data_IF_196671123386
#
_entry.id   IF_196671123386
#
_cell.length_a   1.000
_cell.length_b   1.000
_cell.length_c   1.000
_cell.angle_alpha   90.00
_cell.angle_beta   90.00
_cell.angle_gamma   90.00
#
_symmetry.space_group_name_H-M   'P 1'
#
loop_
_entity.id
_entity.type
_entity.pdbx_description
1 polymer ?
#
# COMPACT_ATOMS: atom_id res chain seq x y z
N UNK A 1 -24.51 -14.40 5.94
CA UNK A 1 -24.22 -13.37 4.65
C UNK A 1 -24.26 -12.09 5.12
N UNK A 2 -25.10 -10.91 5.79
CA UNK A 2 -24.21 -9.69 6.43
C UNK A 2 -23.32 -9.76 6.83
N UNK A 3 -23.32 -10.51 8.22
CA UNK A 3 -22.51 -10.65 9.08
C UNK A 3 -20.95 -11.01 8.28
N UNK A 4 -21.10 -11.75 7.57
CA UNK A 4 -19.52 -12.08 6.57
C UNK A 4 -19.16 -11.00 6.12
N UNK A 5 -20.37 -10.10 4.84
CA UNK A 5 -19.87 -8.72 4.17
C UNK A 5 -19.02 -7.76 5.56
N UNK A 6 -20.56 -7.44 6.56
CA UNK A 6 -19.82 -6.98 7.11
C UNK A 6 -18.30 -7.12 7.78
N UNK A 7 -18.00 -8.39 7.98
CA UNK A 7 -16.85 -8.82 8.47
C UNK A 7 -15.91 -8.69 7.29
N UNK A 8 -16.17 -8.81 6.27
CA UNK A 8 -15.11 -8.47 4.81
C UNK A 8 -14.47 -7.14 4.77
N UNK A 9 -16.07 -6.40 4.69
CA UNK A 9 -15.64 -4.53 4.61
C UNK A 9 -14.73 -4.49 5.86
N UNK A 10 -14.44 -4.80 7.13
CA UNK A 10 -13.77 -4.74 8.09
C UNK A 10 -12.28 -4.54 7.88
N UNK A 11 -12.36 -5.99 7.40
CA UNK A 11 -10.77 -6.68 7.09
C UNK A 11 -10.22 -6.02 6.69
N UNK A 12 -11.14 -5.34 5.02
CA UNK A 12 -10.36 -4.80 4.31
C UNK A 12 -9.89 -3.07 4.40
N UNK A 13 -10.56 -2.78 5.62
CA UNK A 13 -10.73 -1.32 5.98
C UNK A 13 -9.19 -1.82 7.24
N UNK A 14 -9.08 -2.84 7.78
CA UNK A 14 -8.45 -2.79 8.92
C UNK A 14 -6.92 -3.24 8.44
N UNK A 15 -6.67 -4.19 6.70
CA UNK A 15 -5.89 -4.14 5.62
C UNK A 15 -4.78 -2.96 5.24
N UNK A 16 -5.78 -1.83 4.79
CA UNK A 16 -5.96 -0.63 4.41
C UNK A 16 -5.08 0.51 5.52
N UNK A 17 -5.81 0.37 6.96
CA UNK A 17 -4.97 0.72 8.00
C UNK A 17 -3.32 0.41 8.11
N UNK A 18 -3.43 -0.55 8.17
CA UNK A 18 -2.05 -1.88 8.50
C UNK A 18 -0.92 -1.25 7.64
N UNK A 19 -1.39 -1.17 6.26
CA UNK A 19 -0.76 -0.87 5.08
C UNK A 19 -0.35 0.41 5.11
N UNK A 20 -1.67 1.16 5.53
CA UNK A 20 -0.57 3.26 6.01
C UNK A 20 0.34 2.67 6.99
N UNK A 21 -0.30 2.03 7.99
CA UNK A 21 1.24 2.60 9.09
C UNK A 21 2.63 2.03 8.60
N UNK A 22 2.52 0.81 7.85
CA UNK A 22 3.83 0.79 7.00
C UNK A 22 4.51 1.50 5.85
N UNK A 23 3.55 2.16 5.27
CA UNK A 23 4.07 3.10 4.54
C UNK A 23 4.94 4.37 4.80
N UNK A 24 3.99 5.02 6.21
CA UNK A 24 4.25 6.18 7.10
C UNK A 24 5.32 5.48 8.05
N UNK A 25 5.63 4.53 8.45
CA UNK A 25 6.63 3.98 9.21
C UNK A 25 6.07 4.56 10.84
N UNK A 26 4.73 4.21 10.53
CA UNK A 26 3.46 4.55 12.05
C UNK A 26 3.27 3.13 12.54
N UNK A 27 3.52 3.57 14.03
CA UNK A 27 3.58 2.06 15.39
C UNK A 27 2.22 2.42 15.91
N UNK A 28 1.19 1.74 15.32
CA UNK A 28 -0.28 1.86 16.31
C UNK A 28 -0.53 1.39 17.90
N UNK A 29 -1.24 1.91 18.50
CA UNK A 29 -0.93 1.58 19.53
C UNK A 29 -0.99 0.11 20.08
N UNK A 30 -1.43 -0.78 19.55
CA UNK A 30 -1.90 -2.22 20.13
C UNK A 30 -0.93 -3.34 19.66
N UNK A 31 0.42 -2.73 18.57
CA UNK A 31 1.54 -2.97 18.39
C UNK A 31 2.80 -2.46 19.55
N UNK A 32 2.46 -1.60 20.35
CA UNK A 32 3.27 -1.42 21.11
C UNK A 32 3.58 -1.83 22.24
N UNK A 33 4.25 -2.83 22.74
CA UNK A 33 4.27 -3.26 24.03
C UNK A 33 5.10 -2.57 25.20
N UNK A 34 4.74 -2.67 26.73
CA UNK A 34 4.74 -2.21 27.57
C UNK A 34 6.41 -2.31 27.63
N UNK A 35 7.18 -1.31 27.94
CA UNK A 35 8.68 -1.68 27.96
C UNK A 35 8.96 -0.99 29.28
N UNK A 36 10.04 -1.82 30.05
CA UNK A 36 10.57 -1.01 31.11
C UNK A 36 10.93 -0.32 31.39
N UNK A 37 11.78 0.17 30.60
CA UNK A 37 12.10 1.68 30.24
C UNK A 37 11.74 2.26 28.82
N UNK A 38 10.96 3.58 29.23
CA UNK A 38 10.43 4.38 27.89
C UNK A 38 11.71 4.53 26.99
N UNK A 39 12.85 4.70 27.92
CA UNK A 39 13.67 5.07 26.31
C UNK A 39 14.07 4.20 25.56
N UNK A 40 13.88 2.95 25.98
CA UNK A 40 13.88 1.76 24.92
C UNK A 40 13.04 1.89 23.73
N UNK A 41 12.15 2.72 23.94
CA UNK A 41 11.12 2.78 22.56
C UNK A 41 11.66 3.26 21.72
N UNK A 42 12.64 3.80 21.85
CA UNK A 42 13.45 4.85 20.84
C UNK A 42 14.28 3.98 19.93
N UNK A 43 14.69 2.83 20.52
CA UNK A 43 16.18 1.94 20.25
C UNK A 43 15.75 1.85 18.95
N UNK A 44 16.49 1.64 17.89
CA UNK A 44 16.16 1.00 16.51
C UNK A 44 15.98 -0.36 16.43
N UNK A 45 16.61 -1.42 17.28
CA UNK A 45 15.98 -2.58 17.30
C UNK A 45 14.84 -2.53 17.95
N UNK A 46 14.25 -2.27 18.60
CA UNK A 46 12.86 -2.27 19.35
C UNK A 46 11.83 -1.59 18.08
N UNK A 47 12.19 -0.59 17.31
CA UNK A 47 11.23 -0.18 16.28
C UNK A 47 11.31 -1.52 15.37
N UNK A 48 12.55 -1.54 14.95
CA UNK A 48 12.36 -2.82 13.13
C UNK A 48 11.69 -4.20 14.15
N UNK A 49 11.56 -3.98 15.95
CA UNK A 49 10.83 -5.39 16.05
C UNK A 49 9.04 -5.16 15.81
N UNK A 50 8.74 -3.76 16.27
CA UNK A 50 7.18 -3.75 15.91
C UNK A 50 7.29 -3.31 14.41
N UNK A 51 8.00 -3.46 13.59
CA UNK A 51 7.40 -3.00 12.76
C UNK A 51 7.43 -4.55 11.90
N UNK A 52 8.15 -5.98 12.65
CA UNK A 52 7.97 -7.13 12.23
C UNK A 52 6.53 -7.54 12.86
N UNK A 53 6.22 -6.95 13.59
CA UNK A 53 5.04 -7.26 14.37
C UNK A 53 3.84 -6.73 13.72
N UNK A 54 4.09 -5.26 13.01
CA UNK A 54 3.26 -5.02 12.44
C UNK A 54 2.85 -5.53 11.15
N UNK A 55 3.84 -6.49 10.26
CA UNK A 55 4.08 -6.94 9.04
C UNK A 55 3.63 -8.13 9.27
N UNK A 56 3.52 -9.18 10.69
CA UNK A 56 2.90 -9.87 10.86
C UNK A 56 1.21 -10.35 10.82
N UNK A 57 0.64 -9.23 11.45
CA UNK A 57 -0.54 -8.63 11.66
C UNK A 57 -0.92 -8.23 10.37
N UNK A 58 -0.58 -7.65 9.43
CA UNK A 58 -1.16 -7.24 7.75
C UNK A 58 -1.34 -8.74 7.42
N UNK A 59 -0.02 -9.32 7.53
CA UNK A 59 -0.04 -10.86 6.36
C UNK A 59 -1.19 -11.85 6.89
N UNK A 60 -1.54 -11.54 8.07
CA UNK A 60 -2.84 -12.85 9.07
C UNK A 60 -3.81 -11.97 8.52
N UNK A 61 -4.03 -10.78 8.40
CA UNK A 61 -5.26 -10.16 7.98
C UNK A 61 -5.43 -10.51 6.01
N UNK A 62 -4.59 -10.10 5.41
CA UNK A 62 -4.61 -10.73 4.00
C UNK A 62 -4.55 -12.22 3.55
N UNK A 63 -4.30 -12.77 5.14
CA UNK A 63 -4.91 -14.51 4.88
C UNK A 63 -6.36 -15.04 5.39
N UNK A 64 -6.77 -14.21 6.31
CA UNK A 64 -8.11 -13.90 6.70
C UNK A 64 -9.23 -13.71 6.14
N UNK A 65 -8.93 -12.42 4.50
CA UNK A 65 -9.20 -11.79 3.75
C UNK A 65 -9.77 -12.78 2.83
N UNK A 66 -8.65 -13.60 2.24
CA UNK A 66 -9.06 -14.64 1.38
C UNK A 66 -9.45 -15.70 1.86
N UNK A 67 -9.92 -16.37 3.23
CA UNK A 67 -10.51 -17.16 4.04
C UNK A 67 -12.06 -16.86 3.87
N UNK A 68 -12.56 -15.33 4.21
CA UNK A 68 -13.64 -14.89 4.58
C UNK A 68 -14.21 -14.84 2.91
N UNK A 69 -13.23 -14.18 1.80
CA UNK A 69 -13.75 -14.73 0.68
C UNK A 69 -13.87 -15.93 0.03
N UNK A 70 -13.19 -16.87 0.26
CA UNK A 70 -13.61 -18.12 0.00
C UNK A 70 -15.16 -18.72 0.86
N UNK A 71 -15.66 -18.80 1.82
CA UNK A 71 -16.53 -18.71 3.04
C UNK A 71 -17.59 -17.83 1.70
N UNK A 72 -17.40 -16.23 2.12
CA UNK A 72 -18.65 -16.09 1.53
C UNK A 72 -19.04 -16.37 -0.37
N UNK A 73 -17.98 -16.73 -0.99
CA UNK A 73 -18.39 -17.25 -1.97
C UNK A 73 -18.90 -18.89 -1.88
N UNK A 74 -18.59 -19.88 -1.27
CA UNK A 74 -19.22 -21.12 -0.83
C UNK A 74 -20.74 -20.22 -0.11
N UNK A 75 -20.91 -19.47 0.27
CA UNK A 75 -22.07 -19.78 0.91
C UNK A 75 -23.70 -18.88 0.15
N UNK A 76 -22.43 -18.05 -1.17
CA UNK A 76 -24.10 -17.30 -2.20
C UNK A 76 -23.61 -18.32 -2.97
N UNK A 77 -23.11 -19.46 -3.37
CA UNK A 77 -22.81 -20.42 -4.56
C UNK A 77 -23.40 -21.58 -3.93
N UNK A 78 -23.91 -22.02 -3.06
CA UNK A 78 -23.99 -23.46 -2.34
C UNK A 78 -25.66 -23.26 -1.80
N UNK A 79 -26.54 -21.94 -2.66
CA UNK A 79 -27.97 -21.81 -2.81
C UNK A 79 -28.49 -21.21 -1.77
N UNK A 80 -28.05 -20.10 -1.14
CA UNK A 80 -28.96 -19.20 -0.45
C UNK A 80 -29.36 -18.20 -1.59
N UNK A 81 -28.66 -17.86 -2.99
CA UNK A 81 -29.76 -16.92 -3.76
C UNK A 81 -30.32 -17.28 -4.63
N UNK A 82 -30.24 -19.31 -4.84
CA UNK A 82 -30.89 -19.94 -6.10
C UNK A 82 -32.18 -20.75 -5.15
N UNK A 83 -32.86 -19.85 -3.67
CA UNK A 83 -33.89 -20.23 -3.43
C UNK A 83 -35.00 -19.44 -3.53
N UNK A 84 -34.30 -17.79 -4.34
CA UNK A 84 -34.85 -16.42 -4.40
C UNK A 84 -34.82 -16.82 -5.99
N UNK A 85 -36.24 -15.98 -6.35
CA UNK A 85 -36.07 -15.55 -7.27
C UNK A 85 -35.80 -14.43 -7.88
N UNK A 86 -35.03 -13.70 -8.96
CA UNK A 86 -34.17 -12.75 -9.29
C UNK A 86 -34.68 -11.39 -8.81
N UNK A 87 -35.83 -11.09 -8.92
CA UNK A 87 -36.53 -9.50 -7.99
C UNK A 87 -36.02 -9.93 -6.68
N UNK A 88 -36.16 -10.92 -5.54
CA UNK A 88 -36.07 -11.46 -4.71
C UNK A 88 -34.34 -10.76 -4.35
N UNK A 89 -33.74 -11.34 -5.04
CA UNK A 89 -32.43 -11.60 -5.15
C UNK A 89 -31.81 -9.98 -5.11
N UNK A 90 -32.41 -9.78 -5.87
CA UNK A 90 -31.66 -7.98 -6.41
C UNK A 90 -31.93 -7.35 -5.16
N UNK A 91 -33.80 -7.27 -4.44
CA UNK A 91 -33.72 -6.33 -3.50
C UNK A 91 -32.88 -6.88 -1.76
N UNK A 92 -32.39 -8.21 -1.59
CA UNK A 92 -32.00 -8.97 -1.10
C UNK A 92 -30.27 -8.12 -0.83
N UNK A 93 -29.73 -8.23 -2.30
CA UNK A 93 -27.97 -7.84 -2.61
C UNK A 93 -28.73 -6.28 -2.36
N UNK A 94 -29.45 -5.26 -2.43
CA UNK A 94 -29.08 -3.84 -2.65
C UNK A 94 -29.12 -3.67 -0.89
N UNK A 95 -30.26 -4.19 -0.40
CA UNK A 95 -30.32 -4.29 1.31
C UNK A 95 -28.78 -4.39 1.83
N UNK A 96 -28.47 -5.76 1.22
CA UNK A 96 -27.59 -5.43 1.72
C UNK A 96 -26.62 -4.98 1.87
N UNK A 97 -26.16 -4.46 0.49
CA UNK A 97 -24.84 -3.38 0.02
C UNK A 97 -24.88 -2.13 0.86
N UNK A 98 -26.14 -1.91 1.38
CA UNK A 98 -26.44 -0.48 1.67
C UNK A 98 -26.28 -0.44 3.39
N UNK A 99 -26.00 -1.49 3.90
CA UNK A 99 -25.63 -1.77 5.27
C UNK A 99 -24.35 -2.07 5.27
N UNK A 100 -23.66 -2.79 4.23
CA UNK A 100 -22.20 -3.03 4.07
C UNK A 100 -21.70 -1.59 3.80
N UNK A 101 -21.88 -0.50 2.91
CA UNK A 101 -21.63 0.71 3.01
C UNK A 101 -21.43 1.56 3.86
N UNK A 102 -22.77 1.71 4.72
CA UNK A 102 -22.72 2.22 5.95
C UNK A 102 -21.39 1.84 6.98
N UNK A 103 -21.28 0.73 7.70
CA UNK A 103 -20.24 -0.25 8.04
C UNK A 103 -19.22 0.55 7.59
N UNK A 104 -18.88 0.59 6.28
CA UNK A 104 -17.49 0.45 5.45
C UNK A 104 -17.34 2.14 5.83
N UNK A 105 -17.87 3.00 5.41
CA UNK A 105 -17.94 4.30 5.99
C UNK A 105 -17.65 4.75 7.18
N UNK A 106 -17.92 3.92 8.63
CA UNK A 106 -17.62 4.04 9.49
C UNK A 106 -16.25 3.72 9.90
N UNK A 107 -15.73 2.26 9.37
CA UNK A 107 -14.98 1.85 9.77
C UNK A 107 -13.51 2.88 9.31
N UNK A 108 -13.92 3.34 8.13
CA UNK A 108 -12.75 4.45 6.94
C UNK A 108 -12.46 5.56 8.01
N UNK A 109 -13.94 6.41 8.67
CA UNK A 109 -13.77 7.05 9.44
C UNK A 109 -12.76 6.78 10.73
N UNK A 110 -13.00 6.11 11.27
CA UNK A 110 -12.12 5.55 12.37
C UNK A 110 -11.14 5.58 12.27
N UNK A 111 -10.76 4.87 11.24
CA UNK A 111 -9.28 4.57 10.52
C UNK A 111 -8.28 5.94 10.33
N UNK A 112 -9.19 6.80 9.22
CA UNK A 112 -8.55 8.15 9.21
C UNK A 112 -8.64 9.05 10.44
N UNK A 113 -9.24 8.99 11.67
CA UNK A 113 -8.71 9.27 12.86
C UNK A 113 -8.03 8.86 13.59
N UNK A 114 -7.55 7.31 13.41
CA UNK A 114 -6.39 6.90 14.09
C UNK A 114 -5.17 7.07 13.14
N UNK A 115 -5.28 7.21 11.79
CA UNK A 115 -4.27 8.00 11.12
C UNK A 115 -3.86 9.63 11.50
N UNK A 116 -4.95 9.98 11.82
CA UNK A 116 -4.57 12.02 11.66
C UNK A 116 -4.00 11.77 13.13
N UNK A 117 -4.02 10.87 14.24
CA UNK A 117 -3.70 11.05 15.44
C UNK A 117 -2.36 10.08 15.72
N UNK A 118 -2.08 9.33 14.55
CA UNK A 118 -0.82 9.26 15.04
C UNK A 118 0.27 9.96 13.87
N UNK A 119 -0.31 10.28 13.10
CA UNK A 119 0.50 12.04 12.61
C UNK A 119 0.68 12.98 13.53
N UNK A 120 0.14 13.09 14.37
CA UNK A 120 0.17 14.34 15.47
C UNK A 120 -0.73 15.68 14.31
N UNK A 121 -1.57 15.19 13.53
CA UNK A 121 -2.63 15.93 12.80
C UNK A 121 -3.81 16.60 13.60
N UNK A 122 -3.57 16.58 14.76
CA UNK A 122 -4.44 17.16 15.36
C UNK A 122 -4.02 18.80 16.35
N UNK A 123 -4.21 19.87 15.59
CA UNK A 123 -4.04 21.00 15.97
C UNK A 123 -2.17 21.97 14.79
N UNK A 124 -1.77 20.89 13.90
CA UNK A 124 -0.86 21.69 13.09
C UNK A 124 -0.88 21.17 11.49
N UNK A 125 -1.43 22.17 10.45
CA UNK A 125 -1.54 21.46 9.11
C UNK A 125 -0.34 21.71 8.51
N UNK A 126 0.41 21.96 9.03
CA UNK A 126 1.83 22.09 8.31
C UNK A 126 2.20 20.70 8.54
N UNK A 127 1.71 20.02 9.15
CA UNK A 127 2.67 17.91 8.86
C UNK A 127 1.78 17.34 7.54
N UNK A 128 0.59 17.99 7.27
CA UNK A 128 0.00 17.35 5.89
C UNK A 128 1.14 16.86 4.59
N UNK A 129 2.06 17.40 4.55
CA UNK A 129 3.01 17.06 3.91
C UNK A 129 4.02 16.11 4.66
N UNK A 130 3.82 15.17 5.36
CA UNK A 130 4.58 14.13 5.75
C UNK A 130 3.62 13.15 5.23
N UNK A 131 3.26 13.60 4.43
CA UNK A 131 2.25 12.77 2.90
C UNK A 131 2.55 12.88 1.92
N UNK A 132 3.70 13.86 2.13
CA UNK A 132 3.88 14.49 0.48
C UNK A 132 4.80 13.45 0.03
N UNK A 133 4.95 12.71 -1.22
CA UNK A 133 5.58 12.08 -2.37
C UNK A 133 7.42 12.13 -1.76
N UNK A 134 7.55 13.22 -1.29
CA UNK A 134 8.71 14.01 -1.01
C UNK A 134 9.72 13.14 0.36
N UNK A 135 9.06 12.26 0.94
CA UNK A 135 9.29 11.46 2.02
C UNK A 135 8.97 10.04 2.12
N UNK A 136 8.55 9.69 0.52
CA UNK A 136 8.43 8.00 0.39
C UNK A 136 9.70 7.77 -0.20
N UNK A 137 10.11 8.65 -1.10
CA UNK A 137 11.54 8.15 -2.09
C UNK A 137 12.31 8.82 -1.70
N UNK A 138 13.45 8.22 -1.24
CA UNK A 138 14.69 8.89 -0.48
C UNK A 138 15.89 8.55 -1.43
N UNK A 139 15.72 10.21 -2.19
CA UNK A 139 16.87 10.34 -3.36
C UNK A 139 18.27 10.62 -2.78
N UNK A 140 18.74 8.67 -3.51
CA UNK A 140 20.43 8.98 -3.28
C UNK A 140 21.46 9.51 -4.38
N UNK A 141 20.18 10.01 -5.33
CA UNK A 141 21.33 10.39 -6.79
C UNK A 141 21.44 11.85 -5.89
N UNK A 142 22.38 12.67 -6.71
CA UNK A 142 23.07 14.11 -6.47
C UNK A 142 22.07 14.98 -7.49
N UNK A 143 21.47 14.12 -8.02
CA UNK A 143 19.94 14.74 -9.24
C UNK A 143 18.97 14.88 -8.78
N UNK A 144 18.40 16.40 -8.57
CA UNK A 144 16.88 16.89 -7.97
C UNK A 144 15.54 16.06 -8.68
N UNK A 145 14.77 15.20 -8.29
CA UNK A 145 13.84 14.16 -8.46
C UNK A 145 13.03 15.43 -9.33
N UNK A 146 11.93 15.28 -10.39
CA UNK A 146 10.90 16.03 -10.63
C UNK A 146 9.70 15.51 -9.75
N UNK A 147 8.73 16.39 -9.85
CA UNK A 147 7.61 15.80 -9.42
C UNK A 147 7.13 14.47 -9.74
N UNK A 148 7.09 14.40 -11.37
CA UNK A 148 6.49 13.20 -12.31
C UNK A 148 8.03 12.01 -11.59
N UNK A 149 8.65 11.95 -11.58
CA UNK A 149 9.54 10.98 -11.14
C UNK A 149 9.30 10.97 -9.60
N UNK A 150 9.16 11.38 -8.65
CA UNK A 150 8.96 11.91 -7.19
C UNK A 150 7.30 10.52 -7.27
N UNK A 151 6.42 10.82 -8.09
CA UNK A 151 5.46 10.06 -7.98
C UNK A 151 5.55 8.64 -8.52
N UNK A 152 6.35 8.45 -9.79
CA UNK A 152 6.50 7.35 -10.48
C UNK A 152 7.26 6.33 -9.07
N UNK A 153 8.55 6.57 -8.37
CA UNK A 153 9.03 6.45 -7.61
C UNK A 153 8.25 6.03 -6.25
N UNK A 154 7.31 6.88 -5.80
CA UNK A 154 6.28 6.39 -4.43
C UNK A 154 5.55 5.61 -4.98
N UNK A 155 5.09 5.63 -6.29
CA UNK A 155 4.25 4.07 -6.03
C UNK A 155 4.72 2.46 -6.08
N UNK A 156 5.96 2.85 -7.10
CA UNK A 156 6.88 1.80 -6.84
C UNK A 156 7.07 1.03 -5.27
N UNK A 157 6.97 1.91 -4.18
CA UNK A 157 6.69 1.65 -2.74
C UNK A 157 5.46 1.06 -2.53
N UNK A 158 4.47 1.45 -3.25
CA UNK A 158 3.20 0.94 -2.62
C UNK A 158 3.02 -0.01 -3.39
N UNK A 159 3.83 -0.60 -4.22
CA UNK A 159 3.76 -1.91 -5.05
C UNK A 159 4.86 -3.02 -4.39
N UNK A 160 5.89 -2.41 -4.00
CA UNK A 160 6.56 -3.52 -3.05
C UNK A 160 5.65 -3.88 -1.95
N UNK A 161 4.78 -3.26 -1.15
CA UNK A 161 3.71 -4.02 -0.08
C UNK A 161 2.57 -4.53 -0.79
N UNK A 162 2.12 -4.72 -2.08
CA UNK A 162 1.26 -5.48 -2.06
C UNK A 162 1.57 -6.55 -2.63
N UNK A 163 2.16 -7.61 -1.92
CA UNK A 163 2.28 -9.18 -2.07
C UNK A 163 1.20 -9.63 -3.31
N UNK A 164 1.71 -9.22 -4.77
CA UNK A 164 0.93 -9.97 -5.37
C UNK A 164 -0.53 -8.92 -6.06
N UNK A 165 0.20 -8.33 -6.89
CA UNK A 165 -0.80 -8.14 -8.19
C UNK A 165 -2.12 -8.17 -8.64
N UNK A 166 -3.25 -7.77 -7.78
CA UNK A 166 -4.11 -7.99 -8.55
C UNK A 166 -4.91 -7.73 -10.22
N UNK A 167 -4.44 -6.94 -10.00
CA UNK A 167 -4.92 -6.48 -11.74
C UNK A 167 -3.37 -5.99 -12.36
N UNK A 168 -2.62 -6.88 -13.22
CA UNK A 168 -1.07 -6.63 -14.12
C UNK A 168 -1.48 -5.02 -14.91
N UNK A 169 -2.76 -5.25 -15.50
CA UNK A 169 -2.78 -4.55 -16.80
C UNK A 169 -2.78 -2.62 -15.78
N UNK A 170 -4.09 -2.69 -14.79
CA UNK A 170 -3.85 -1.10 -14.73
C UNK A 170 -2.39 -0.54 -14.04
N UNK A 171 -1.53 -1.50 -13.75
CA UNK A 171 -0.49 -0.96 -13.24
C UNK A 171 0.77 -0.49 -14.23
N UNK A 172 0.28 -1.18 -15.33
CA UNK A 172 1.20 -1.54 -16.85
C UNK A 172 0.47 -0.24 -17.48
N UNK A 173 -0.81 0.36 -17.50
CA UNK A 173 -1.07 1.57 -18.17
C UNK A 173 -0.56 2.92 -17.16
N UNK A 174 -1.07 2.38 -15.61
CA UNK A 174 -0.50 3.47 -15.03
C UNK A 174 0.90 4.21 -14.71
N UNK A 175 2.23 3.05 -14.77
CA UNK A 175 3.04 3.26 -15.53
C UNK A 175 3.51 3.87 -16.78
N UNK A 176 3.10 3.48 -17.49
CA UNK A 176 3.63 4.19 -19.39
C UNK A 176 2.92 5.39 -19.27
N UNK A 177 1.98 5.96 -18.58
CA UNK A 177 1.24 7.17 -18.50
C UNK A 177 2.10 8.12 -18.02
N UNK A 178 2.91 7.61 -16.33
CA UNK A 178 3.81 8.46 -16.45
C UNK A 178 5.26 8.79 -17.06
N UNK A 179 5.73 7.23 -17.36
CA UNK A 179 6.54 7.49 -18.31
C UNK A 179 6.70 7.95 -19.44
N UNK A 180 5.30 8.16 -20.42
CA UNK A 180 5.11 9.29 -21.28
C UNK A 180 5.12 10.67 -20.93
N UNK A 181 4.63 11.16 -19.84
CA UNK A 181 5.25 12.47 -19.27
C UNK A 181 6.65 12.63 -18.97
N UNK A 182 7.52 11.88 -18.62
CA UNK A 182 8.73 12.00 -18.42
C UNK A 182 10.01 11.94 -19.37
N UNK A 183 9.20 11.32 -20.62
CA UNK A 183 9.85 11.51 -21.50
C UNK A 183 9.19 12.52 -22.48
N UNK A 184 7.89 13.27 -22.42
CA UNK A 184 8.04 14.86 -23.37
C UNK A 184 8.89 15.70 -22.18
N UNK A 185 8.83 15.42 -21.04
CA UNK A 185 9.67 16.70 -20.07
C UNK A 185 11.22 16.51 -20.78
N UNK A 186 11.61 16.01 -20.68
CA UNK A 186 13.01 15.37 -21.86
C UNK A 186 13.29 15.86 -22.51
N UNK A 187 12.36 15.63 -23.99
CA UNK A 187 12.28 16.24 -25.27
C UNK A 187 12.19 17.94 -24.92
N UNK A 188 11.38 18.25 -23.81
CA UNK A 188 11.02 19.78 -23.92
C UNK A 188 12.62 20.58 -22.97
N UNK A 189 13.26 19.50 -22.20
CA UNK A 189 14.79 19.82 -22.10
C UNK A 189 15.91 19.66 -23.02
N UNK A 190 15.84 18.89 -24.43
CA UNK A 190 16.52 18.72 -25.15
C UNK A 190 17.72 17.63 -24.63
N UNK A 191 16.76 16.54 -23.88
CA UNK A 191 18.00 15.48 -23.44
C UNK A 191 17.40 13.70 -24.33
N UNK A 192 18.59 13.68 -24.58
CA UNK A 192 17.88 12.28 -25.32
C UNK A 192 17.33 11.51 -24.51
N UNK A 193 16.34 10.76 -24.85
CA UNK A 193 15.65 9.79 -23.86
C UNK A 193 16.68 8.37 -23.62
N UNK A 194 17.18 8.08 -25.04
CA UNK A 194 18.09 6.75 -24.94
C UNK A 194 19.49 6.86 -24.25
N UNK A 195 19.64 8.29 -24.10
CA UNK A 195 20.77 8.47 -23.62
C UNK A 195 20.36 8.12 -21.63
N UNK A 196 19.30 9.00 -21.22
CA UNK A 196 18.61 9.16 -20.01
C UNK A 196 18.38 7.63 -19.64
N UNK A 197 17.64 6.91 -20.14
CA UNK A 197 17.51 5.46 -20.25
C UNK A 197 18.76 4.65 -19.95
N UNK A 198 19.79 4.85 -20.41
CA UNK A 198 21.18 4.49 -20.58
C UNK A 198 21.90 4.81 -19.15
N UNK A 199 22.20 5.73 -18.99
CA UNK A 199 22.30 6.28 -17.70
C UNK A 199 21.56 6.09 -16.53
N UNK A 200 20.12 5.49 -16.32
CA UNK A 200 19.44 4.65 -15.55
C UNK A 200 19.54 3.45 -15.18
N UNK A 201 19.85 2.81 -16.49
CA UNK A 201 20.22 1.56 -16.32
C UNK A 201 21.73 1.47 -15.99
N UNK A 202 22.85 1.89 -16.07
CA UNK A 202 24.13 2.58 -15.16
C UNK A 202 23.94 2.26 -13.54
N UNK A 203 23.40 3.38 -13.38
CA UNK A 203 23.17 3.86 -11.83
C UNK A 203 22.39 2.87 -11.32
N UNK A 204 21.49 1.90 -11.97
CA UNK A 204 20.84 0.83 -11.49
C UNK A 204 21.61 -0.21 -11.01
N UNK A 205 22.73 -0.33 -12.15
CA UNK A 205 23.71 -1.52 -12.07
C UNK A 205 24.08 -1.34 -10.75
N UNK A 206 25.56 -0.52 -10.89
CA UNK A 206 25.94 -0.18 -9.46
C UNK A 206 25.50 0.31 -8.05
N UNK A 207 24.04 0.80 -8.26
CA UNK A 207 23.18 0.48 -6.77
C UNK A 207 23.49 -0.90 -6.35
N UNK A 208 23.07 -1.36 -7.28
CA UNK A 208 22.43 -3.10 -6.95
C UNK A 208 24.13 -3.53 -6.75
N UNK A 209 25.10 -3.59 -7.36
CA UNK A 209 26.50 -4.25 -6.82
C UNK A 209 27.10 -3.69 -5.47
N UNK A 210 26.29 -1.96 -5.14
CA UNK A 210 27.08 -1.57 -3.88
C UNK A 210 26.34 -1.96 -2.91
N UNK A 211 24.72 -2.64 -3.32
CA UNK A 211 23.77 -3.08 -2.04
C UNK A 211 24.32 -4.72 -2.21
N UNK A 212 24.78 -5.65 -2.98
CA UNK A 212 25.36 -7.02 -2.93
C UNK A 212 26.14 -7.27 -1.92
N UNK A 213 27.01 -6.03 -1.71
CA UNK A 213 28.47 -6.30 -0.55
C UNK A 213 27.57 -6.37 0.87
N UNK A 214 26.61 -5.71 0.93
CA UNK A 214 25.53 -6.05 2.41
C UNK A 214 24.59 -6.62 2.79
N UNK A 215 24.73 -8.08 2.09
CA UNK A 215 24.32 -9.51 2.42
C UNK A 215 22.50 -9.25 2.36
N UNK A 216 21.81 -8.60 1.30
CA UNK A 216 20.80 -8.80 0.83
C UNK A 216 20.66 -9.35 -0.15
N UNK A 217 20.03 -10.76 -0.57
CA UNK A 217 19.65 -10.85 -1.49
C UNK A 217 18.08 -11.05 -1.72
N UNK A 218 18.41 -9.70 -2.65
CA UNK A 218 16.96 -9.44 -3.41
C UNK A 218 17.03 -10.29 -4.68
N UNK A 219 15.77 -10.89 -4.86
CA UNK A 219 15.82 -11.87 -6.18
C UNK A 219 14.73 -10.36 -6.52
N UNK A 220 15.26 -9.69 -7.35
CA UNK A 220 14.89 -8.61 -8.16
C UNK A 220 14.81 -8.65 -9.61
N UNK A 221 13.51 -9.02 -9.66
CA UNK A 221 13.44 -9.25 -11.36
C UNK A 221 13.20 -7.87 -11.91
N UNK A 222 14.37 -7.15 -12.52
CA UNK A 222 13.44 -5.94 -13.64
C UNK A 222 14.01 -6.16 -15.03
N UNK A 223 13.18 -6.92 -15.12
CA UNK A 223 12.68 -6.99 -16.96
C UNK A 223 12.23 -5.39 -17.66
N UNK A 224 13.20 -5.16 -17.95
CA UNK A 224 13.06 -4.07 -19.66
C UNK A 224 13.22 -5.03 -20.63
N UNK A 225 11.79 -5.59 -21.03
CA UNK A 225 11.40 -5.73 -22.58
C UNK A 225 12.04 -4.55 -23.57
N UNK A 226 12.78 -5.25 -24.97
CA UNK A 226 13.47 -4.22 -25.45
C UNK A 226 12.12 -3.87 -26.49
#
# INVERSE_FOLDING_TARGET
>A
MERLMVKLAKIQSDIEFLRMCLIYNLIPKFIRFKLANKHLASLPTVKKFQCQILLKEYNEKQKNLIRINKELKRNIINGFYNMFSPHHRYRIKSQLYDKEKYKLARFKNLHSTKISKLLNAYGDYTRAHLLSIDKLVYNLSSQLLTLPQLKLLSRGWKFCIEERITKPLNIQIEIEYELIKIKEESEKKNIDWEQLCNRIKVISNEVINKCGNFGFKSESYVYFKK
#
